data_IF_987212821414
#
_entry.id   IF_987212821414
#
_cell.length_a   1.000
_cell.length_b   1.000
_cell.length_c   1.000
_cell.angle_alpha   90.00
_cell.angle_beta   90.00
_cell.angle_gamma   90.00
#
_symmetry.space_group_name_H-M   'P 1'
#
loop_
_entity.id
_entity.type
_entity.pdbx_description
1 polymer ?
#
# COMPACT_ATOMS: atom_id res chain seq x y z
N UNK A 1 -0.45 -9.59 -31.04
CA UNK A 1 0.11 -8.99 -32.06
C UNK A 1 0.61 -7.80 -31.36
N UNK A 2 1.68 -7.91 -31.47
CA UNK A 2 2.66 -6.45 -30.91
C UNK A 2 2.64 -5.27 -31.94
N UNK A 3 2.81 -3.76 -31.99
CA UNK A 3 2.03 -3.24 -32.87
C UNK A 3 3.51 -3.14 -34.05
N UNK A 4 2.81 -2.75 -35.20
CA UNK A 4 3.40 -2.71 -36.71
C UNK A 4 4.14 -1.18 -36.78
N UNK A 5 3.68 -0.41 -36.14
CA UNK A 5 3.98 1.03 -36.29
C UNK A 5 5.15 1.04 -36.65
N UNK A 6 5.89 1.83 -37.03
CA UNK A 6 7.19 2.61 -37.21
C UNK A 6 7.09 4.00 -36.26
N UNK A 7 7.76 3.73 -35.12
CA UNK A 7 7.97 5.14 -33.77
C UNK A 7 8.28 6.54 -34.75
N UNK A 8 9.33 6.26 -35.60
CA UNK A 8 9.32 7.51 -36.29
C UNK A 8 8.95 8.04 -38.04
N UNK A 9 7.90 7.26 -37.82
CA UNK A 9 6.59 7.71 -38.52
C UNK A 9 6.07 9.72 -38.53
N UNK A 10 6.33 10.55 -39.18
CA UNK A 10 5.66 11.80 -39.26
C UNK A 10 4.47 11.42 -38.54
N UNK A 11 3.45 11.23 -38.43
CA UNK A 11 2.06 11.31 -37.78
C UNK A 11 1.89 10.89 -36.63
N UNK A 12 2.96 9.70 -35.90
CA UNK A 12 3.44 8.77 -35.18
C UNK A 12 3.77 9.78 -33.98
N UNK A 13 4.76 10.30 -34.54
CA UNK A 13 5.28 11.64 -33.72
C UNK A 13 4.67 12.72 -33.29
N UNK A 14 4.25 13.42 -34.38
CA UNK A 14 2.88 14.31 -34.53
C UNK A 14 1.90 13.92 -32.98
N UNK A 15 1.76 12.49 -33.14
CA UNK A 15 1.03 12.21 -31.81
C UNK A 15 1.25 12.52 -30.63
N UNK A 16 2.87 11.61 -30.23
CA UNK A 16 3.40 11.66 -28.86
C UNK A 16 3.95 13.32 -28.66
N UNK A 17 4.22 14.28 -29.79
CA UNK A 17 4.68 15.70 -29.68
C UNK A 17 3.39 16.10 -28.84
N UNK A 18 1.93 15.92 -29.55
CA UNK A 18 0.48 16.10 -29.07
C UNK A 18 0.29 16.23 -27.69
N UNK A 19 0.96 15.14 -27.28
CA UNK A 19 0.19 14.28 -25.88
C UNK A 19 1.70 15.16 -24.68
N UNK A 20 2.64 15.39 -25.28
CA UNK A 20 3.64 15.94 -24.18
C UNK A 20 3.73 17.98 -24.77
N UNK A 21 2.37 18.55 -25.39
CA UNK A 21 2.65 19.74 -25.95
C UNK A 21 3.98 20.31 -26.37
N UNK A 22 3.11 20.91 -27.59
CA UNK A 22 4.33 21.43 -28.96
C UNK A 22 3.91 23.11 -29.40
N UNK A 23 4.09 23.61 -29.56
CA UNK A 23 4.06 25.16 -29.67
C UNK A 23 2.66 25.01 -31.04
N UNK A 24 2.06 23.86 -31.76
CA UNK A 24 1.00 23.43 -32.08
C UNK A 24 0.33 23.94 -31.27
N UNK A 25 -0.10 22.89 -30.13
CA UNK A 25 -1.18 23.01 -28.99
C UNK A 25 -1.24 24.02 -27.91
N UNK A 26 0.13 24.90 -28.13
CA UNK A 26 0.26 25.51 -26.86
C UNK A 26 -0.88 26.71 -26.90
N UNK A 27 -1.61 27.06 -25.73
CA UNK A 27 -2.69 27.81 -25.69
C UNK A 27 -4.00 27.52 -25.57
N UNK A 28 -3.99 26.36 -25.89
CA UNK A 28 -5.49 25.79 -26.69
C UNK A 28 -6.37 25.90 -25.53
N UNK A 29 -5.70 25.18 -23.92
CA UNK A 29 -6.13 25.29 -22.78
C UNK A 29 -6.96 23.76 -22.29
N UNK A 30 -6.81 23.45 -21.20
CA UNK A 30 -7.73 22.09 -20.36
C UNK A 30 -6.76 20.95 -20.80
N UNK A 31 -7.76 19.78 -21.24
CA UNK A 31 -6.68 18.78 -22.15
C UNK A 31 -6.05 18.77 -23.19
N UNK A 32 -6.52 19.62 -23.77
CA UNK A 32 -5.52 19.85 -25.46
C UNK A 32 -4.58 20.49 -25.98
N UNK A 33 -3.74 21.01 -24.94
CA UNK A 33 -2.61 21.33 -24.17
C UNK A 33 -1.39 20.90 -24.45
N UNK A 34 -1.31 19.30 -23.84
CA UNK A 34 -0.58 18.65 -23.37
C UNK A 34 -0.26 18.44 -22.11
N UNK A 35 0.50 17.25 -22.06
CA UNK A 35 1.08 16.96 -20.55
C UNK A 35 1.90 18.47 -19.96
N UNK A 36 3.25 18.84 -21.05
CA UNK A 36 3.91 19.90 -20.79
C UNK A 36 3.67 20.93 -21.64
N UNK A 37 2.83 21.92 -21.36
CA UNK A 37 2.67 22.83 -22.27
C UNK A 37 3.13 24.60 -21.91
N UNK A 38 3.95 24.13 -21.15
CA UNK A 38 4.72 25.20 -20.73
C UNK A 38 6.27 24.89 -20.22
N UNK A 39 6.95 24.59 -21.50
CA UNK A 39 8.64 24.14 -21.41
C UNK A 39 9.47 25.25 -20.45
N UNK A 40 9.13 26.38 -20.12
CA UNK A 40 9.66 27.47 -19.71
C UNK A 40 9.83 27.48 -18.15
N UNK A 41 8.59 27.04 -17.31
CA UNK A 41 8.24 26.96 -16.25
C UNK A 41 9.01 26.37 -15.13
N UNK A 42 9.26 24.88 -15.59
CA UNK A 42 10.23 23.97 -14.71
C UNK A 42 8.74 23.12 -13.89
N UNK A 43 7.91 23.04 -14.13
CA UNK A 43 6.51 22.49 -13.72
C UNK A 43 5.97 23.12 -12.99
N UNK A 44 6.09 24.70 -12.77
CA UNK A 44 5.05 25.59 -12.11
C UNK A 44 3.90 25.54 -11.80
N UNK A 45 3.80 25.56 -13.30
CA UNK A 45 2.13 25.47 -14.02
C UNK A 45 1.88 23.88 -14.09
N UNK A 46 1.95 23.28 -15.17
CA UNK A 46 1.76 21.74 -15.28
C UNK A 46 2.08 21.08 -14.44
N UNK A 47 3.24 20.92 -13.29
CA UNK A 47 4.26 20.29 -12.72
C UNK A 47 4.95 19.30 -13.39
N UNK A 48 5.31 19.27 -14.74
CA UNK A 48 6.51 18.34 -15.56
C UNK A 48 7.86 19.35 -15.72
N UNK A 49 8.46 19.14 -15.13
CA UNK A 49 10.06 19.40 -14.99
C UNK A 49 10.81 19.22 -16.06
N UNK A 50 10.93 18.28 -16.95
CA UNK A 50 11.41 18.32 -18.50
C UNK A 50 10.98 17.01 -18.59
N UNK A 51 10.59 17.15 -19.68
CA UNK A 51 10.64 15.24 -20.42
C UNK A 51 11.26 14.74 -21.62
N UNK A 52 11.47 13.79 -21.65
CA UNK A 52 12.41 12.97 -22.78
C UNK A 52 11.65 12.09 -23.75
N UNK A 53 12.32 12.34 -24.90
CA UNK A 53 11.64 11.30 -26.26
C UNK A 53 11.62 11.60 -27.32
N UNK A 54 11.47 10.18 -28.50
CA UNK A 54 11.93 10.42 -29.35
C UNK A 54 11.57 12.02 -30.17
N UNK A 55 10.24 12.38 -30.07
CA UNK A 55 9.21 13.63 -30.78
C UNK A 55 10.24 14.92 -30.04
N UNK A 56 11.16 14.92 -28.81
CA UNK A 56 11.70 16.10 -28.30
C UNK A 56 12.95 15.88 -29.01
N UNK A 57 13.47 14.87 -29.31
CA UNK A 57 15.15 15.02 -29.73
C UNK A 57 14.45 15.52 -31.51
N UNK A 58 13.75 15.15 -31.95
CA UNK A 58 13.46 15.85 -33.69
C UNK A 58 13.14 16.96 -33.51
N UNK A 59 12.22 17.66 -32.63
CA UNK A 59 11.72 18.82 -32.24
C UNK A 59 12.76 19.91 -32.08
N UNK A 60 13.54 19.40 -31.29
CA UNK A 60 14.86 20.12 -31.11
C UNK A 60 15.69 19.71 -32.27
N UNK A 61 15.99 19.19 -32.97
CA UNK A 61 16.59 19.13 -34.11
C UNK A 61 16.73 20.10 -35.46
N UNK A 62 14.79 20.13 -35.22
CA UNK A 62 14.26 20.96 -35.89
C UNK A 62 14.35 21.90 -36.27
N UNK A 63 14.29 22.83 -34.63
CA UNK A 63 14.51 23.70 -34.19
C UNK A 63 15.91 24.36 -34.12
N UNK A 64 16.65 23.59 -33.73
CA UNK A 64 18.13 24.10 -33.82
C UNK A 64 18.61 25.27 -35.07
N UNK A 65 18.27 25.12 -35.89
CA UNK A 65 18.49 26.11 -37.33
C UNK A 65 17.69 27.24 -37.17
N UNK A 66 16.52 27.44 -36.95
CA UNK A 66 15.54 29.16 -36.60
C UNK A 66 16.66 29.29 -35.28
N UNK A 67 16.47 28.88 -34.39
CA UNK A 67 16.93 29.45 -33.23
C UNK A 67 18.53 29.56 -33.67
N UNK A 68 19.30 29.00 -34.49
CA UNK A 68 20.74 29.57 -34.32
C UNK A 68 20.28 30.73 -35.00
N UNK A 69 19.93 30.55 -36.67
CA UNK A 69 19.91 32.01 -37.38
C UNK A 69 19.10 32.97 -36.83
N UNK A 70 18.47 33.25 -36.19
CA UNK A 70 17.40 34.00 -35.52
C UNK A 70 18.71 34.64 -34.44
N UNK A 71 19.32 33.86 -33.52
CA UNK A 71 20.36 34.46 -32.45
C UNK A 71 21.50 34.95 -33.67
N UNK A 72 22.12 34.56 -34.54
CA UNK A 72 22.73 35.28 -35.71
C UNK A 72 22.58 36.57 -36.18
N UNK A 73 20.90 36.83 -36.23
CA UNK A 73 20.04 37.68 -36.91
C UNK A 73 20.24 38.73 -35.86
N UNK A 74 20.55 38.45 -34.72
CA UNK A 74 19.88 39.52 -33.25
C UNK A 74 21.36 39.84 -32.37
N UNK A 75 22.63 38.97 -32.68
CA UNK A 75 23.37 39.46 -31.81
C UNK A 75 24.72 39.62 -32.82
N UNK A 76 25.00 39.06 -34.34
CA UNK A 76 26.19 39.09 -34.92
C UNK A 76 26.11 40.14 -36.48
N UNK A 77 24.85 40.02 -36.40
CA UNK A 77 24.61 41.48 -37.88
C UNK A 77 24.49 42.88 -37.46
N UNK A 78 25.06 43.75 -38.07
CA UNK A 78 25.11 45.10 -37.50
C UNK A 78 23.88 46.11 -37.81
N UNK A 79 22.70 45.34 -38.76
CA UNK A 79 21.67 45.89 -39.50
C UNK A 79 20.29 45.07 -38.46
N UNK A 80 20.31 44.33 -37.53
CA UNK A 80 19.40 43.75 -37.10
C UNK A 80 18.76 44.72 -35.78
N UNK A 81 18.12 45.81 -36.52
CA UNK A 81 16.86 46.38 -35.33
C UNK A 81 15.71 45.38 -34.97
N UNK A 82 15.48 44.13 -35.31
CA UNK A 82 14.18 42.96 -35.06
C UNK A 82 14.26 42.27 -33.85
N UNK A 83 13.65 42.56 -32.57
CA UNK A 83 13.37 41.27 -31.89
C UNK A 83 12.56 40.30 -32.34
N UNK A 84 12.05 40.94 -33.62
CA UNK A 84 10.93 39.55 -34.60
C UNK A 84 11.86 38.55 -35.14
N UNK A 85 13.18 38.35 -35.59
CA UNK A 85 14.05 37.30 -36.41
C UNK A 85 13.07 37.19 -37.80
N UNK A 86 12.84 38.82 -38.18
CA UNK A 86 12.00 38.50 -39.33
C UNK A 86 11.95 37.40 -40.59
N UNK A 87 14.19 37.49 -41.09
CA UNK A 87 14.02 36.72 -42.10
C UNK A 87 14.62 35.07 -41.87
N UNK A 88 14.69 35.07 -40.42
CA UNK A 88 14.63 33.75 -39.64
C UNK A 88 13.41 33.12 -40.06
N UNK A 89 12.12 33.98 -39.51
CA UNK A 89 11.10 33.52 -39.50
C UNK A 89 10.00 32.93 -41.12
N UNK A 90 11.42 33.17 -42.40
CA UNK A 90 10.97 32.60 -43.54
C UNK A 90 11.58 31.18 -43.51
N UNK A 91 11.86 31.01 -42.74
CA UNK A 91 12.81 29.22 -42.70
C UNK A 91 11.92 28.08 -42.26
N UNK A 92 11.34 27.39 -43.19
CA UNK A 92 10.40 26.02 -42.60
C UNK A 92 10.79 25.60 -41.43
N UNK A 93 11.74 25.68 -40.79
CA UNK A 93 11.95 25.39 -39.36
C UNK A 93 11.77 26.09 -38.30
N UNK A 94 10.44 26.99 -38.34
CA UNK A 94 9.96 27.92 -37.44
C UNK A 94 9.48 27.00 -36.35
N UNK A 95 9.53 27.02 -35.29
CA UNK A 95 8.74 26.77 -34.00
C UNK A 95 9.44 25.61 -33.45
N UNK A 96 8.59 25.10 -32.57
CA UNK A 96 8.75 23.81 -31.59
C UNK A 96 8.02 22.99 -31.72
N UNK A 97 8.26 22.81 -32.94
CA UNK A 97 7.24 21.06 -33.77
C UNK A 97 7.80 20.12 -34.31
N UNK A 98 7.24 19.36 -34.87
CA UNK A 98 7.35 18.05 -35.71
C UNK A 98 7.46 18.75 -37.11
N UNK A 99 7.96 18.90 -38.01
CA UNK A 99 8.45 18.51 -39.56
C UNK A 99 7.44 18.20 -40.01
N UNK A 100 6.82 19.31 -40.91
CA UNK A 100 5.49 19.75 -41.39
C UNK A 100 5.51 19.61 -43.36
N UNK A 101 4.38 19.04 -43.97
CA UNK A 101 4.61 19.18 -45.57
C UNK A 101 5.39 18.68 -46.32
N UNK A 102 5.54 18.66 -47.46
CA UNK A 102 6.29 18.14 -48.28
C UNK A 102 7.52 17.51 -48.09
N UNK A 103 7.99 16.18 -47.71
CA UNK A 103 9.18 15.76 -47.33
C UNK A 103 9.21 16.16 -46.19
N UNK A 104 8.85 15.79 -45.19
CA UNK A 104 8.45 16.16 -44.00
C UNK A 104 8.89 14.65 -43.56
N UNK A 105 9.08 13.47 -43.46
CA UNK A 105 10.01 11.91 -43.61
C UNK A 105 10.76 12.07 -43.89
N UNK A 106 11.67 12.60 -44.58
CA UNK A 106 12.60 12.33 -45.04
C UNK A 106 13.79 13.18 -44.75
N UNK A 107 12.74 14.33 -43.79
CA UNK A 107 13.61 15.26 -42.73
C UNK A 107 13.86 14.58 -41.42
N UNK A 108 12.61 13.82 -41.28
CA UNK A 108 12.77 13.32 -39.61
C UNK A 108 14.02 12.31 -39.62
N UNK A 109 13.66 11.21 -41.30
CA UNK A 109 14.73 10.17 -41.06
C UNK A 109 16.13 10.59 -41.43
N UNK A 110 16.56 11.47 -41.55
CA UNK A 110 17.80 12.48 -41.23
C UNK A 110 18.19 12.46 -39.98
N UNK A 111 16.92 13.16 -39.87
CA UNK A 111 17.51 13.46 -37.70
C UNK A 111 17.80 12.10 -36.88
N UNK A 112 16.46 11.24 -37.49
CA UNK A 112 17.39 10.05 -36.77
C UNK A 112 18.06 9.57 -37.06
N UNK A 113 18.36 9.47 -38.00
CA UNK A 113 20.00 8.56 -38.87
C UNK A 113 21.16 9.45 -37.84
N UNK A 114 20.98 11.25 -37.79
CA UNK A 114 22.10 11.60 -37.14
C UNK A 114 22.03 11.30 -35.29
N UNK A 115 20.77 11.18 -35.44
CA UNK A 115 20.88 11.30 -33.66
C UNK A 115 20.60 9.27 -32.79
N UNK A 116 21.02 8.42 -34.14
CA UNK A 116 20.47 7.23 -33.66
C UNK A 116 21.68 6.10 -32.47
N UNK A 117 22.87 6.94 -31.85
CA UNK A 117 22.91 6.87 -30.78
C UNK A 117 22.51 6.89 -29.48
N UNK A 118 21.31 8.33 -29.53
CA UNK A 118 20.70 8.74 -28.37
C UNK A 118 19.00 8.09 -28.49
N UNK A 119 18.64 7.78 -29.70
CA UNK A 119 17.56 7.70 -30.22
C UNK A 119 17.21 5.82 -29.81
N UNK A 120 18.48 5.19 -29.57
CA UNK A 120 18.20 3.66 -29.55
C UNK A 120 18.18 3.35 -28.21
N UNK A 121 18.18 4.16 -27.02
CA UNK A 121 17.92 4.39 -25.56
C UNK A 121 16.67 4.52 -25.70
N UNK A 122 15.09 5.35 -26.00
CA UNK A 122 14.14 5.55 -25.68
C UNK A 122 13.14 4.67 -26.79
N UNK A 123 13.87 4.30 -28.11
CA UNK A 123 13.27 3.51 -28.92
C UNK A 123 13.64 2.18 -29.22
N UNK A 124 12.96 0.90 -29.03
CA UNK A 124 13.48 -0.38 -29.74
C UNK A 124 12.35 -0.91 -30.21
N UNK A 125 12.76 -1.97 -31.38
CA UNK A 125 12.38 -2.92 -32.38
C UNK A 125 12.72 -3.95 -31.22
N UNK A 126 11.29 -4.69 -31.01
CA UNK A 126 10.68 -5.63 -29.93
C UNK A 126 10.63 -7.14 -30.79
N UNK A 127 9.85 -6.48 -31.72
CA UNK A 127 9.54 -7.94 -32.83
C UNK A 127 10.74 -8.36 -33.91
N UNK A 128 12.02 -7.58 -34.30
CA UNK A 128 12.99 -8.17 -34.80
C UNK A 128 12.90 -7.83 -36.13
N UNK A 129 11.57 -7.17 -36.48
CA UNK A 129 10.81 -6.67 -38.18
C UNK A 129 11.90 -5.69 -38.93
N UNK A 130 12.77 -4.87 -38.28
CA UNK A 130 13.67 -4.01 -38.61
C UNK A 130 12.83 -2.67 -38.49
N UNK A 131 11.76 -2.47 -38.21
CA UNK A 131 10.82 -1.48 -37.63
C UNK A 131 10.96 -1.41 -36.08
N UNK A 132 11.26 0.05 -35.81
CA UNK A 132 11.38 0.42 -34.42
C UNK A 132 9.83 0.82 -33.83
N UNK A 133 9.24 -0.15 -32.89
CA UNK A 133 7.56 -0.38 -32.59
C UNK A 133 7.12 0.02 -31.25
N UNK A 134 8.10 0.16 -30.38
CA UNK A 134 8.22 0.51 -29.09
C UNK A 134 8.87 1.54 -28.71
N UNK A 135 8.10 2.27 -27.82
CA UNK A 135 8.76 3.77 -27.13
C UNK A 135 8.32 4.18 -26.10
N UNK A 136 9.52 4.89 -25.23
CA UNK A 136 9.44 5.46 -23.93
C UNK A 136 9.27 6.82 -23.72
N UNK A 137 7.97 7.62 -23.00
CA UNK A 137 8.32 9.20 -23.27
C UNK A 137 8.49 9.18 -21.26
N UNK A 138 9.84 9.56 -21.51
CA UNK A 138 10.69 9.94 -19.66
C UNK A 138 9.83 11.41 -19.45
N UNK A 139 9.10 11.06 -18.08
CA UNK A 139 8.97 13.18 -17.53
C UNK A 139 9.75 12.72 -16.48
N UNK A 140 10.12 13.91 -16.05
CA UNK A 140 10.31 14.59 -14.44
C UNK A 140 9.69 15.27 -14.44
N UNK A 141 8.78 14.77 -13.22
CA UNK A 141 7.91 15.79 -12.12
C UNK A 141 8.29 16.62 -11.00
N UNK A 142 7.63 17.48 -10.80
CA UNK A 142 7.45 18.61 -9.35
C UNK A 142 7.21 17.72 -8.31
N UNK A 143 7.94 17.66 -7.20
CA UNK A 143 7.97 16.79 -5.75
C UNK A 143 6.45 17.01 -5.16
N UNK A 144 6.43 19.03 -5.39
CA UNK A 144 5.58 19.15 -4.76
C UNK A 144 4.53 20.15 -6.00
N UNK A 145 3.28 19.19 -5.56
CA UNK A 145 2.19 19.97 -6.98
C UNK A 145 1.42 20.79 -6.49
N UNK A 146 1.28 21.09 -5.45
CA UNK A 146 0.30 22.10 -4.45
C UNK A 146 -0.16 22.82 -5.52
N UNK A 147 0.66 23.91 -6.22
CA UNK A 147 0.48 25.11 -6.57
C UNK A 147 0.27 25.02 -8.21
N UNK A 148 0.53 23.47 -8.72
CA UNK A 148 -0.01 23.60 -9.81
C UNK A 148 -1.59 23.45 -10.65
N UNK A 149 -1.20 23.82 -11.49
CA UNK A 149 -2.73 24.24 -12.32
C UNK A 149 -3.48 22.86 -13.03
N UNK A 150 -3.45 21.79 -12.39
CA UNK A 150 -3.49 20.75 -13.26
C UNK A 150 -4.92 20.79 -12.05
N UNK A 151 -5.50 19.11 -12.93
CA UNK A 151 -7.31 19.14 -12.27
C UNK A 151 -7.25 18.50 -11.21
N UNK A 152 -7.28 18.81 -9.88
CA UNK A 152 -7.58 18.47 -8.68
C UNK A 152 -8.38 17.26 -8.33
N UNK A 153 -8.06 16.58 -7.62
CA UNK A 153 -9.07 15.37 -7.33
C UNK A 153 -9.17 15.68 -5.61
N UNK A 154 -10.18 15.00 -5.32
CA UNK A 154 -11.24 15.48 -3.93
C UNK A 154 -10.37 14.51 -3.02
N UNK A 155 -10.26 15.04 -2.06
CA UNK A 155 -9.24 14.75 -0.57
C UNK A 155 -10.03 13.86 0.05
N UNK A 156 -9.59 12.39 0.31
CA UNK A 156 -10.63 11.35 1.12
C UNK A 156 -10.40 11.95 2.47
N UNK A 157 -9.73 12.43 3.19
CA UNK A 157 -9.97 13.03 4.55
C UNK A 157 -11.42 14.32 4.43
N UNK A 158 -11.38 14.64 3.26
CA UNK A 158 -12.79 16.11 3.37
C UNK A 158 -11.65 17.37 3.39
N UNK A 159 -12.67 18.21 3.81
CA UNK A 159 -12.28 19.64 3.98
C UNK A 159 -11.85 19.63 5.93
N UNK A 160 -10.14 20.31 5.53
CA UNK A 160 -9.48 20.18 6.82
C UNK A 160 -9.34 22.13 7.24
N UNK A 161 -8.67 22.24 8.36
CA UNK A 161 -8.00 23.73 8.56
C UNK A 161 -6.89 23.95 7.12
N UNK A 162 -6.20 23.07 7.27
CA UNK A 162 -5.40 23.17 5.99
C UNK A 162 -6.05 22.65 4.90
N UNK A 163 -6.54 22.11 4.28
CA UNK A 163 -7.23 21.94 2.84
C UNK A 163 -8.88 22.19 3.23
N UNK A 164 -8.96 23.67 2.90
CA UNK A 164 -10.85 24.26 3.05
C UNK A 164 -11.26 24.01 1.90
N UNK A 165 -11.02 24.03 0.54
CA UNK A 165 -11.48 23.22 -0.68
C UNK A 165 -12.01 21.86 -0.72
N UNK A 166 -11.05 20.89 0.11
CA UNK A 166 -11.01 19.35 0.14
C UNK A 166 -10.51 18.68 -1.40
N UNK A 167 -10.04 19.43 -1.79
CA UNK A 167 -9.66 19.31 -2.94
C UNK A 167 -7.51 19.13 -2.68
N UNK A 168 -6.95 18.04 -3.63
CA UNK A 168 -5.91 17.68 -3.64
C UNK A 168 -4.92 18.15 -5.10
N UNK A 169 -4.16 18.38 -5.17
CA UNK A 169 -2.77 18.76 -6.49
C UNK A 169 -1.90 18.01 -5.94
N UNK A 170 -1.54 16.08 -6.00
CA UNK A 170 -0.37 15.19 -5.30
C UNK A 170 0.09 15.16 -6.87
N UNK A 171 0.64 13.74 -7.17
CA UNK A 171 1.35 13.03 -7.98
C UNK A 171 -0.02 12.25 -8.63
N UNK A 172 -1.00 11.83 -7.90
CA UNK A 172 -2.14 10.87 -8.06
C UNK A 172 -3.68 11.63 -8.80
N UNK A 173 -3.41 13.00 -8.46
CA UNK A 173 -4.13 14.45 -9.51
C UNK A 173 -3.50 14.13 -10.44
N UNK A 174 -2.10 14.21 -10.93
CA UNK A 174 -1.50 14.43 -11.69
C UNK A 174 -1.46 13.42 -13.16
N UNK A 175 -1.12 12.31 -12.36
CA UNK A 175 -1.44 10.62 -13.00
C UNK A 175 -2.76 10.43 -13.42
N UNK A 176 -3.85 10.85 -12.70
CA UNK A 176 -5.39 11.04 -13.02
C UNK A 176 -5.75 12.16 -14.22
N UNK A 177 -4.95 13.05 -14.18
CA UNK A 177 -4.68 13.91 -15.29
C UNK A 177 -4.22 13.40 -16.90
N UNK A 178 -3.34 12.69 -16.28
CA UNK A 178 -2.35 12.46 -17.78
C UNK A 178 -3.53 11.02 -18.56
N UNK A 179 -4.29 9.94 -17.49
CA UNK A 179 -5.04 9.00 -18.10
C UNK A 179 -6.34 9.94 -18.54
N UNK A 180 -6.91 11.19 -18.03
CA UNK A 180 -7.90 11.75 -18.62
C UNK A 180 -7.35 12.16 -20.08
N UNK A 181 -6.16 12.92 -20.10
CA UNK A 181 -5.83 13.46 -21.53
C UNK A 181 -5.63 12.51 -22.56
N UNK A 182 -4.85 11.50 -22.18
CA UNK A 182 -4.57 10.42 -22.97
C UNK A 182 -6.14 9.60 -23.61
N UNK A 183 -6.57 9.04 -22.27
CA UNK A 183 -7.75 7.98 -22.69
C UNK A 183 -9.33 8.64 -22.92
N UNK A 184 -9.62 9.85 -22.20
CA UNK A 184 -11.08 9.97 -22.21
C UNK A 184 -11.18 11.33 -23.37
N UNK A 185 -10.76 12.83 -22.88
CA UNK A 185 -10.45 13.55 -23.46
C UNK A 185 -9.34 13.58 -24.68
N UNK A 186 -8.70 13.02 -25.29
CA UNK A 186 -7.88 13.17 -26.91
C UNK A 186 -9.25 12.68 -27.48
N UNK A 187 -8.97 13.92 -29.13
CA UNK A 187 -9.55 13.92 -30.00
C UNK A 187 -8.94 13.00 -30.70
N UNK A 188 -9.84 11.50 -30.81
CA UNK A 188 -9.47 10.70 -32.05
C UNK A 188 -8.45 10.50 -33.34
N UNK A 189 -9.38 12.02 -33.67
CA UNK A 189 -8.78 12.62 -35.37
C UNK A 189 -6.97 13.10 -35.13
N UNK A 190 -7.13 13.73 -33.80
CA UNK A 190 -5.45 14.34 -33.36
C UNK A 190 -4.58 13.14 -32.77
N UNK A 191 -5.17 12.54 -31.84
CA UNK A 191 -4.56 10.97 -31.38
C UNK A 191 -4.64 9.80 -31.43
N UNK A 192 -4.92 8.74 -32.52
CA UNK A 192 -4.97 7.95 -33.14
C UNK A 192 -4.46 6.61 -31.84
N UNK A 193 -3.38 6.93 -31.55
CA UNK A 193 -2.46 6.03 -31.28
C UNK A 193 -3.31 5.66 -29.16
N UNK A 194 -3.95 7.13 -28.57
CA UNK A 194 -4.52 7.26 -27.70
C UNK A 194 -5.82 5.96 -27.36
N UNK A 195 -6.43 5.82 -28.34
CA UNK A 195 -7.85 5.15 -28.81
C UNK A 195 -7.38 4.01 -28.95
N UNK A 196 -6.16 3.60 -29.27
CA UNK A 196 -6.14 2.24 -29.97
C UNK A 196 -5.32 0.91 -28.71
N UNK A 197 -6.00 0.12 -29.34
CA UNK A 197 -6.14 -1.39 -28.70
C UNK A 197 -5.17 -2.18 -29.16
N UNK A 198 -4.58 -3.06 -28.62
CA UNK A 198 -4.37 -4.63 -29.04
C UNK A 198 -5.08 -5.74 -28.41
N UNK A 199 -5.72 -6.64 -29.23
CA UNK A 199 -5.60 -7.62 -28.69
C UNK A 199 -4.65 -9.09 -28.16
N UNK A 200 -3.72 -8.59 -27.71
CA UNK A 200 -2.62 -9.44 -26.55
C UNK A 200 -2.55 -8.77 -25.13
N UNK A 201 -2.85 -9.86 -24.40
CA UNK A 201 -2.94 -9.55 -23.04
C UNK A 201 -1.63 -9.11 -22.08
N UNK A 202 -2.02 -7.94 -21.38
CA UNK A 202 -0.94 -7.35 -20.90
C UNK A 202 -1.33 -7.85 -19.12
N UNK A 203 -0.19 -8.30 -18.82
CA UNK A 203 -0.47 -8.58 -17.33
C UNK A 203 0.49 -7.38 -16.70
N UNK A 204 -0.87 -6.78 -15.79
CA UNK A 204 -0.49 -5.92 -15.27
C UNK A 204 0.67 -6.71 -13.55
N UNK A 205 0.82 -5.40 -12.41
CA UNK A 205 1.29 -6.45 -11.46
C UNK A 205 0.42 -7.24 -10.88
N UNK A 206 -0.93 -6.98 -11.15
CA UNK A 206 -2.00 -7.83 -10.61
C UNK A 206 -2.33 -8.69 -11.39
N UNK A 207 -2.24 -10.03 -11.25
CA UNK A 207 -2.63 -11.33 -11.81
C UNK A 207 -4.00 -11.61 -12.01
N UNK A 208 -4.99 -10.90 -11.61
CA UNK A 208 -6.43 -10.92 -11.82
C UNK A 208 -6.85 -9.79 -12.17
N UNK A 209 -5.95 -9.15 -12.42
CA UNK A 209 -7.09 -8.06 -13.63
C UNK A 209 -6.02 -7.80 -15.04
N UNK A 210 -5.70 -8.99 -15.30
CA UNK A 210 -5.74 -9.08 -17.41
C UNK A 210 -6.26 -8.07 -17.89
N UNK A 211 -5.83 -6.91 -18.42
CA UNK A 211 -6.24 -6.28 -19.50
C UNK A 211 -6.65 -7.20 -20.26
N UNK A 212 -7.58 -7.58 -21.31
CA UNK A 212 -7.84 -7.91 -22.08
C UNK A 212 -7.29 -7.43 -23.31
N UNK A 213 -7.54 -6.14 -23.51
CA UNK A 213 -7.03 -5.23 -24.50
C UNK A 213 -5.94 -4.58 -23.94
N UNK A 214 -5.13 -4.20 -24.19
CA UNK A 214 -3.76 -3.44 -24.21
C UNK A 214 -3.87 -2.37 -24.83
N UNK A 215 -3.94 -0.76 -24.24
CA UNK A 215 -3.57 0.03 -24.84
C UNK A 215 -2.35 0.52 -25.23
N UNK A 216 -2.39 0.77 -25.99
CA UNK A 216 -1.18 1.05 -26.97
C UNK A 216 -0.37 2.07 -26.52
N UNK A 217 -1.01 3.56 -25.64
CA UNK A 217 -0.16 4.49 -24.70
C UNK A 217 -0.68 3.85 -23.52
N UNK A 218 1.00 3.65 -22.41
CA UNK A 218 0.29 3.06 -20.78
C UNK A 218 1.33 4.01 -20.31
N UNK A 219 0.85 4.48 -19.13
CA UNK A 219 1.31 5.48 -17.88
C UNK A 219 2.16 3.94 -16.97
N UNK A 220 3.60 4.52 -17.34
CA UNK A 220 3.64 3.16 -15.44
C UNK A 220 5.04 4.29 -15.51
N UNK A 221 5.74 4.03 -14.71
CA UNK A 221 6.98 4.45 -13.96
C UNK A 221 6.76 3.74 -12.37
N UNK A 222 7.91 4.58 -11.44
CA UNK A 222 8.06 4.33 -10.40
C UNK A 222 6.56 4.70 -9.40
N UNK A 223 6.21 6.02 -9.83
CA UNK A 223 5.33 6.70 -8.77
C UNK A 223 3.47 6.02 -9.61
N UNK A 224 3.25 6.01 -10.51
CA UNK A 224 2.02 4.98 -10.84
C UNK A 224 2.06 3.59 -10.13
N UNK A 225 3.13 3.11 -9.88
CA UNK A 225 2.86 1.74 -9.63
C UNK A 225 3.21 1.55 -8.18
N UNK A 226 3.98 2.38 -7.16
CA UNK A 226 4.16 2.86 -5.84
C UNK A 226 2.16 3.58 -5.31
N UNK A 227 2.03 4.22 -5.99
CA UNK A 227 0.31 4.49 -6.17
C UNK A 227 -0.15 3.28 -6.29
N UNK A 228 -0.47 2.51 -7.10
CA UNK A 228 -1.20 0.98 -7.36
C UNK A 228 -1.04 0.08 -6.36
N UNK A 229 0.18 -0.23 -6.16
CA UNK A 229 0.61 -0.85 -5.68
C UNK A 229 -0.35 -0.69 -3.97
N UNK A 230 -0.05 0.67 -3.31
CA UNK A 230 -0.01 1.17 -1.93
C UNK A 230 -1.86 1.02 -2.20
N UNK A 231 -2.84 1.37 -3.08
CA UNK A 231 -4.16 1.30 -3.15
C UNK A 231 -4.56 0.26 -3.06
N UNK A 232 -4.04 -1.10 -4.01
CA UNK A 232 -4.21 -2.15 -3.79
C UNK A 232 -4.31 -3.03 -2.43
N UNK A 233 -3.15 -3.22 -1.40
CA UNK A 233 -2.82 -3.09 -0.33
C UNK A 233 -3.69 -2.36 0.37
N UNK A 234 -4.42 -0.98 0.67
CA UNK A 234 -5.12 -0.72 1.39
C UNK A 234 -6.40 -1.18 1.31
N UNK A 235 -6.76 -1.37 -0.07
CA UNK A 235 -8.21 -1.68 -0.08
C UNK A 235 -9.07 -3.25 0.34
N UNK A 236 -7.83 -3.80 0.35
CA UNK A 236 -7.72 -5.62 0.11
C UNK A 236 -7.55 -5.73 1.79
N UNK A 237 -6.88 -4.74 2.48
CA UNK A 237 -6.34 -4.93 4.02
C UNK A 237 -8.03 -4.36 4.68
N UNK A 238 -8.61 -3.45 4.15
CA UNK A 238 -9.50 -2.49 4.64
C UNK A 238 -10.72 -3.62 4.61
N UNK A 239 -11.38 -3.86 2.94
CA UNK A 239 -12.26 -4.87 2.63
C UNK A 239 -12.13 -5.74 3.08
N UNK A 240 -11.33 -6.94 3.10
CA UNK A 240 -10.95 -8.31 3.28
C UNK A 240 -10.46 -8.42 4.24
N UNK A 241 -9.12 -8.54 4.67
CA UNK A 241 -8.64 -8.56 5.89
C UNK A 241 -9.00 -8.48 7.12
N UNK A 242 -8.74 -7.14 7.39
CA UNK A 242 -9.21 -6.71 9.02
C UNK A 242 -11.08 -7.23 8.71
N UNK A 243 -11.76 -7.29 8.64
CA UNK A 243 -13.00 -7.85 8.72
C UNK A 243 -13.25 -9.43 8.58
N UNK A 244 -12.42 -9.76 7.94
CA UNK A 244 -11.89 -11.24 7.68
C UNK A 244 -11.49 -12.02 9.35
N UNK A 245 -10.53 -11.54 9.58
CA UNK A 245 -9.56 -11.70 10.64
C UNK A 245 -10.47 -10.88 12.14
N UNK A 246 -11.56 -9.84 12.41
CA UNK A 246 -12.06 -9.29 12.92
C UNK A 246 -13.65 -10.48 13.26
N UNK A 247 -14.00 -10.75 12.09
CA UNK A 247 -15.29 -11.97 12.39
C UNK A 247 -14.56 -13.41 12.30
N UNK A 248 -13.35 -14.17 12.10
CA UNK A 248 -13.01 -15.08 12.53
C UNK A 248 -12.50 -14.78 13.77
N UNK A 249 -11.72 -13.92 14.67
CA UNK A 249 -11.58 -13.66 15.77
C UNK A 249 -13.06 -13.76 16.81
N UNK A 250 -14.25 -12.73 16.50
CA UNK A 250 -15.13 -12.60 17.14
C UNK A 250 -15.86 -14.08 17.06
N UNK A 251 -15.89 -15.19 16.28
CA UNK A 251 -16.57 -15.97 15.96
C UNK A 251 -15.76 -17.45 17.14
N UNK A 252 -14.66 -17.38 17.13
CA UNK A 252 -13.39 -18.19 18.03
C UNK A 252 -13.74 -18.17 19.27
N UNK A 253 -14.08 -16.76 19.74
CA UNK A 253 -14.46 -16.29 21.17
C UNK A 253 -16.21 -16.45 21.18
N UNK A 254 -16.69 -16.57 20.33
CA UNK A 254 -17.85 -17.17 20.98
C UNK A 254 -18.58 -18.17 21.17
N UNK A 255 -17.80 -19.32 20.35
CA UNK A 255 -17.48 -20.48 20.15
C UNK A 255 -16.57 -21.27 21.39
N UNK A 256 -15.48 -20.34 22.13
CA UNK A 256 -14.70 -21.09 23.10
C UNK A 256 -15.68 -20.85 24.64
N UNK A 257 -16.17 -19.63 24.46
CA UNK A 257 -16.60 -18.43 25.82
C UNK A 257 -18.41 -18.36 26.26
N UNK A 258 -19.18 -18.44 25.00
CA UNK A 258 -20.57 -18.80 24.73
C UNK A 258 -21.02 -17.25 25.07
N UNK A 259 -20.53 -15.79 25.47
CA UNK A 259 -20.90 -14.91 25.95
C UNK A 259 -20.48 -13.62 25.29
N UNK A 260 -21.35 -12.98 24.71
CA UNK A 260 -20.79 -11.96 23.82
C UNK A 260 -19.76 -10.98 25.07
N UNK A 261 -20.38 -10.84 26.27
CA UNK A 261 -19.60 -9.81 26.73
C UNK A 261 -18.09 -10.15 26.99
N UNK A 262 -17.64 -11.86 26.30
CA UNK A 262 -16.22 -11.80 26.61
C UNK A 262 -15.42 -10.83 25.02
N UNK A 263 -16.38 -10.92 24.28
CA UNK A 263 -15.84 -9.80 22.71
C UNK A 263 -15.44 -8.67 23.59
N UNK A 264 -16.43 -7.45 24.26
CA UNK A 264 -16.41 -6.56 24.69
C UNK A 264 -15.23 -6.40 25.84
N UNK A 265 -14.94 -7.44 26.23
CA UNK A 265 -14.26 -7.75 27.36
C UNK A 265 -12.57 -7.29 26.79
N UNK A 266 -12.43 -8.34 25.09
CA UNK A 266 -11.20 -8.57 25.16
C UNK A 266 -11.18 -7.73 23.84
N UNK A 267 -12.04 -6.72 23.48
CA UNK A 267 -12.08 -6.20 22.06
C UNK A 267 -11.68 -4.92 22.71
N UNK A 268 -12.21 -4.15 23.38
CA UNK A 268 -12.13 -3.03 24.27
C UNK A 268 -10.73 -2.96 24.17
N UNK A 269 -9.78 -3.39 25.36
CA UNK A 269 -8.17 -2.80 24.92
C UNK A 269 -7.32 -3.11 23.99
N UNK A 270 -7.85 -4.14 23.16
CA UNK A 270 -7.30 -4.52 21.77
C UNK A 270 -7.28 -2.75 20.93
N UNK A 271 -9.16 -2.70 20.74
CA UNK A 271 -9.16 -1.43 20.07
C UNK A 271 -8.91 -0.39 20.46
N UNK A 272 -8.05 0.22 22.07
CA UNK A 272 -7.86 1.62 22.60
C UNK A 272 -6.01 0.93 22.27
N UNK A 273 -5.89 0.38 22.47
CA UNK A 273 -4.35 0.18 21.71
C UNK A 273 -3.72 0.31 20.85
N UNK A 274 -4.48 -0.58 19.92
CA UNK A 274 -4.92 -0.02 18.53
C UNK A 274 -4.81 1.60 18.17
N UNK A 275 -5.81 2.11 18.93
CA UNK A 275 -5.66 3.60 18.29
C UNK A 275 -4.39 4.50 18.88
N UNK A 276 -4.02 3.75 20.38
CA UNK A 276 -3.47 4.63 21.04
C UNK A 276 -1.74 4.44 19.97
N UNK A 277 -1.79 3.13 19.49
CA UNK A 277 -0.28 2.89 18.62
C UNK A 277 -0.62 3.45 17.51
N UNK A 278 -1.69 4.29 17.07
CA UNK A 278 -1.37 4.84 15.27
C UNK A 278 -1.46 5.89 15.74
N UNK A 279 -2.10 6.27 16.92
CA UNK A 279 -2.03 8.10 17.60
C UNK A 279 -0.69 8.80 17.76
N UNK A 280 0.24 7.22 18.34
CA UNK A 280 1.75 7.82 18.60
C UNK A 280 2.61 7.99 17.84
N UNK A 281 2.16 7.13 16.47
CA UNK A 281 2.99 6.86 15.15
C UNK A 281 2.69 8.01 14.56
N UNK A 282 1.88 8.72 14.78
CA UNK A 282 1.11 9.93 14.18
C UNK A 282 2.28 11.25 14.23
N UNK A 283 1.89 11.08 16.16
CA UNK A 283 2.74 12.21 16.68
C UNK A 283 4.37 11.78 16.67
N UNK A 284 4.82 10.40 16.94
CA UNK A 284 5.96 10.47 16.51
C UNK A 284 6.74 10.47 14.64
N UNK A 285 6.05 11.48 14.26
CA UNK A 285 6.52 11.77 12.51
C UNK A 285 7.29 9.93 12.21
N UNK A 286 6.42 8.98 12.35
CA UNK A 286 7.21 7.80 11.88
C UNK A 286 6.29 7.77 10.31
N UNK A 287 7.22 7.73 9.43
CA UNK A 287 6.49 7.45 8.04
C UNK A 287 5.45 6.19 7.77
N UNK A 288 4.51 7.09 7.56
CA UNK A 288 3.42 5.89 7.48
C UNK A 288 3.52 4.99 5.88
N UNK A 289 4.02 4.10 6.01
CA UNK A 289 4.65 3.40 5.07
C UNK A 289 2.69 2.25 5.01
N UNK A 290 2.62 1.65 3.45
CA UNK A 290 1.27 1.13 3.44
C UNK A 290 1.55 -0.20 3.61
N UNK A 291 2.82 -0.59 4.36
CA UNK A 291 2.97 -1.69 5.37
C UNK A 291 2.41 -1.52 6.67
N UNK A 292 2.53 -0.37 7.32
CA UNK A 292 2.15 -0.25 8.34
C UNK A 292 0.01 -0.95 8.55
N UNK A 293 -0.08 -0.34 7.77
CA UNK A 293 -1.44 -1.21 7.92
C UNK A 293 -1.53 -2.58 8.45
N UNK A 294 -0.48 -3.34 8.47
CA UNK A 294 -0.70 -4.82 8.34
C UNK A 294 -0.50 -4.85 9.59
N UNK A 295 -0.07 -4.36 10.70
CA UNK A 295 0.10 -4.13 11.75
C UNK A 295 -1.39 -4.55 12.54
N UNK A 296 -2.30 -3.92 12.15
CA UNK A 296 -3.85 -4.03 12.95
C UNK A 296 -4.12 -5.75 12.61
N UNK A 297 -4.35 -6.29 12.29
CA UNK A 297 -4.79 -7.75 12.20
C UNK A 297 -3.72 -8.21 13.01
N UNK A 298 -2.53 -8.03 13.03
CA UNK A 298 -1.65 -9.00 13.76
C UNK A 298 -1.40 -8.95 15.29
N UNK A 299 -2.06 -7.37 15.49
CA UNK A 299 -2.07 -6.84 17.07
C UNK A 299 -3.58 -7.07 18.19
N UNK A 300 -4.37 -7.49 16.93
CA UNK A 300 -5.74 -8.04 17.13
C UNK A 300 -5.70 -9.68 17.33
N UNK A 301 -4.70 -10.52 16.45
CA UNK A 301 -4.21 -12.04 16.93
C UNK A 301 -3.89 -11.93 18.31
N UNK A 302 -2.74 -11.13 18.30
CA UNK A 302 -1.68 -11.08 19.83
C UNK A 302 -2.51 -10.40 21.03
N UNK A 303 -3.50 -9.94 20.75
CA UNK A 303 -3.77 -9.30 21.89
C UNK A 303 -5.24 -9.53 22.82
N UNK A 304 -5.84 -10.36 21.41
CA UNK A 304 -6.58 -11.39 21.82
C UNK A 304 -6.48 -12.42 23.53
N UNK A 305 -5.08 -12.93 23.00
CA UNK A 305 -4.52 -13.97 23.90
C UNK A 305 -4.20 -13.41 24.81
N UNK A 306 -3.45 -12.26 25.21
CA UNK A 306 -3.51 -11.66 26.39
C UNK A 306 -4.82 -11.76 27.45
N UNK A 307 -5.68 -10.72 26.99
CA UNK A 307 -7.09 -10.52 26.99
C UNK A 307 -7.86 -11.64 27.50
N UNK A 308 -7.71 -12.67 26.80
CA UNK A 308 -8.67 -14.10 26.87
C UNK A 308 -7.67 -14.86 28.14
N UNK A 309 -6.79 -15.18 27.99
CA UNK A 309 -6.14 -15.78 29.17
C UNK A 309 -6.03 -15.12 30.41
N UNK A 310 -5.91 -13.91 30.63
CA UNK A 310 -6.32 -13.21 31.91
C UNK A 310 -7.65 -13.37 32.19
N UNK A 311 -8.89 -12.73 30.83
CA UNK A 311 -10.01 -13.33 31.33
C UNK A 311 -10.24 -14.34 32.07
N UNK A 312 -9.89 -15.70 31.32
CA UNK A 312 -10.06 -16.95 31.97
C UNK A 312 -9.70 -17.65 33.73
N UNK A 313 -8.24 -16.99 33.26
CA UNK A 313 -7.83 -17.71 34.64
C UNK A 313 -8.04 -16.58 35.77
N UNK A 314 -9.07 -14.62 35.64
CA UNK A 314 -9.89 -14.56 36.83
C UNK A 314 -11.15 -15.32 37.21
N UNK A 315 -11.46 -15.58 35.92
CA UNK A 315 -12.81 -16.49 36.38
C UNK A 315 -12.15 -17.86 36.98
N UNK A 316 -11.26 -18.17 36.72
CA UNK A 316 -10.73 -20.06 37.12
C UNK A 316 -10.61 -19.51 38.76
N UNK A 317 -9.84 -18.63 39.27
CA UNK A 317 -9.46 -18.34 40.57
C UNK A 317 -10.98 -18.05 41.13
N UNK A 318 -11.72 -16.96 40.27
CA UNK A 318 -13.01 -16.78 41.35
C UNK A 318 -14.23 -17.66 41.42
N UNK A 319 -14.18 -19.24 40.49
CA UNK A 319 -14.85 -19.93 40.82
C UNK A 319 -14.46 -20.81 42.05
N UNK A 320 -12.88 -20.81 42.30
CA UNK A 320 -12.49 -21.69 43.08
C UNK A 320 -12.68 -21.13 43.87
N UNK A 321 -12.65 -19.87 44.49
CA UNK A 321 -12.81 -18.90 45.78
C UNK A 321 -13.91 -19.08 46.02
N UNK A 322 -14.95 -19.16 45.25
CA UNK A 322 -16.61 -19.21 45.84
C UNK A 322 -17.07 -20.94 45.89
N UNK A 323 -15.88 -21.84 45.57
CA UNK A 323 -16.42 -23.00 46.23
C UNK A 323 -15.88 -23.09 47.36
N UNK A 324 -14.34 -22.92 47.55
CA UNK A 324 -14.25 -22.95 48.77
C UNK A 324 -14.62 -22.15 50.35
N UNK A 325 -15.35 -21.42 49.61
CA UNK A 325 -16.57 -20.61 50.67
C UNK A 325 -17.86 -21.00 50.97
N UNK A 326 -18.38 -21.92 49.64
CA UNK A 326 -19.40 -22.37 49.98
C UNK A 326 -19.34 -23.46 50.73
N UNK A 327 -18.44 -24.55 50.67
CA UNK A 327 -17.64 -25.25 51.47
C UNK A 327 -17.70 -24.95 52.82
N UNK A 328 -17.28 -23.96 53.37
CA UNK A 328 -16.96 -23.39 54.48
C UNK A 328 -18.21 -22.84 55.17
N UNK A 329 -19.49 -22.38 54.68
CA UNK A 329 -20.68 -21.80 54.77
C UNK A 329 -20.97 -23.01 55.10
N UNK A 330 -21.15 -24.24 54.22
CA UNK A 330 -21.89 -25.09 54.64
C UNK A 330 -21.37 -26.13 55.63
N UNK A 331 -20.22 -26.64 55.92
CA UNK A 331 -19.39 -26.66 57.39
C UNK A 331 -20.08 -25.79 58.41
N UNK A 332 -20.39 -24.50 58.31
CA UNK A 332 -20.61 -23.55 59.21
C UNK A 332 -22.28 -24.15 59.80
N UNK A 333 -23.27 -23.87 58.89
CA UNK A 333 -24.34 -24.28 58.43
C UNK A 333 -24.39 -25.90 59.79
N UNK A 334 -24.03 -26.66 59.16
CA UNK A 334 -24.09 -28.34 60.28
C UNK A 334 -23.73 -28.14 61.50
N UNK A 335 -22.76 -26.74 61.72
CA UNK A 335 -22.73 -27.06 63.07
C UNK A 335 -23.60 -25.58 64.05
N UNK A 336 -24.78 -25.19 63.22
CA UNK A 336 -25.31 -24.59 63.57
C UNK A 336 -25.68 -22.88 63.62
N UNK A 337 -24.43 -22.43 62.95
CA UNK A 337 -24.35 -21.12 62.90
C UNK A 337 -25.32 -20.59 61.74
N UNK A 338 -25.62 -19.43 61.54
CA UNK A 338 -26.49 -18.41 60.49
C UNK A 338 -25.27 -18.11 59.80
N UNK A 339 -25.21 -18.66 58.16
CA UNK A 339 -24.07 -17.74 57.06
C UNK A 339 -24.77 -17.08 56.64
N UNK A 340 -24.35 -16.07 56.02
CA UNK A 340 -24.76 -14.67 55.05
C UNK A 340 -24.34 -15.11 53.48
N UNK A 341 -25.47 -14.91 52.70
CA UNK A 341 -25.77 -15.48 51.33
C UNK A 341 -24.34 -15.09 50.46
N UNK A 342 -23.46 -15.99 50.20
CA UNK A 342 -22.31 -15.21 49.22
C UNK A 342 -22.53 -14.77 47.97
N UNK A 343 -21.84 -13.52 47.79
CA UNK A 343 -22.63 -12.97 46.88
C UNK A 343 -20.76 -12.89 45.66
N UNK A 344 -21.15 -13.95 44.69
CA UNK A 344 -20.31 -14.21 43.65
C UNK A 344 -19.72 -12.96 43.06
N UNK A 345 -19.51 -11.58 42.98
CA UNK A 345 -19.46 -10.55 42.89
C UNK A 345 -18.99 -9.31 43.90
N UNK A 346 -18.82 -9.87 44.71
CA UNK A 346 -17.74 -9.55 46.11
C UNK A 346 -16.60 -8.96 45.99
N UNK A 347 -16.44 -7.41 46.19
CA UNK A 347 -15.57 -6.92 46.25
C UNK A 347 -14.17 -7.36 46.59
N UNK A 348 -14.15 -8.30 47.52
CA UNK A 348 -12.50 -8.62 48.19
C UNK A 348 -12.76 -10.16 47.85
N UNK A 349 -13.82 -11.08 47.09
CA UNK A 349 -13.81 -12.41 46.02
C UNK A 349 -12.87 -11.85 44.50
N UNK A 350 -12.99 -10.68 44.55
CA UNK A 350 -13.15 -9.79 43.06
C UNK A 350 -11.49 -9.72 43.18
N UNK A 351 -11.47 -8.87 44.04
CA UNK A 351 -9.46 -8.84 44.16
C UNK A 351 -9.09 -9.18 44.19
N UNK A 352 -9.35 -10.61 45.16
CA UNK A 352 -8.37 -11.69 45.39
C UNK A 352 -8.28 -12.46 44.03
N UNK A 353 -9.20 -13.13 43.20
CA UNK A 353 -9.28 -13.60 42.00
C UNK A 353 -8.87 -13.00 41.07
N UNK A 354 -8.33 -11.48 41.09
CA UNK A 354 -7.79 -10.58 39.70
C UNK A 354 -6.19 -10.62 40.35
N UNK A 355 -5.77 -10.75 41.64
CA UNK A 355 -4.17 -10.00 42.15
C UNK A 355 -3.45 -11.58 41.92
N UNK A 356 -4.33 -12.98 42.26
CA UNK A 356 -4.13 -14.23 41.95
C UNK A 356 -3.90 -14.68 40.61
N UNK A 357 -4.69 -14.30 39.76
CA UNK A 357 -4.63 -13.87 38.17
C UNK A 357 -3.71 -13.28 37.22
N UNK A 358 -3.44 -12.29 38.23
CA UNK A 358 -2.23 -11.06 37.93
C UNK A 358 -0.59 -11.72 38.03
N UNK A 359 -0.67 -12.39 39.53
CA UNK A 359 0.47 -12.80 39.64
C UNK A 359 0.98 -14.30 38.93
N UNK A 360 -0.02 -14.86 38.53
CA UNK A 360 0.21 -16.03 37.90
C UNK A 360 0.53 -15.92 36.52
N UNK A 361 -1.05 -16.13 35.88
CA UNK A 361 -1.42 -16.14 34.83
C UNK A 361 -0.59 -14.64 33.80
N UNK A 362 -0.60 -13.40 34.57
CA UNK A 362 0.00 -12.20 34.52
C UNK A 362 1.63 -12.34 34.04
N UNK A 363 1.99 -12.87 34.50
CA UNK A 363 3.62 -12.98 34.84
C UNK A 363 4.10 -14.16 33.24
N UNK A 364 3.27 -15.00 33.08
CA UNK A 364 3.48 -15.73 31.74
C UNK A 364 3.22 -15.00 30.97
N UNK A 365 1.97 -14.55 30.57
CA UNK A 365 1.49 -13.11 29.55
C UNK A 365 2.61 -12.19 29.44
N UNK A 366 3.34 -11.51 30.69
CA UNK A 366 4.41 -10.82 30.47
C UNK A 366 5.72 -11.04 29.25
N UNK A 367 6.08 -12.60 30.33
CA UNK A 367 7.31 -12.91 29.34
C UNK A 367 6.68 -13.49 27.72
N UNK A 368 5.70 -14.00 27.68
CA UNK A 368 5.27 -13.95 26.30
C UNK A 368 5.38 -12.28 25.38
N UNK A 369 4.86 -11.41 25.79
CA UNK A 369 4.98 -10.30 25.00
C UNK A 369 6.46 -9.75 25.15
N UNK A 370 7.22 -9.90 25.98
CA UNK A 370 9.03 -9.52 25.83
C UNK A 370 9.33 -10.78 25.19
N UNK A 371 9.11 -11.81 24.76
CA UNK A 371 9.46 -12.97 23.60
C UNK A 371 9.32 -12.01 22.32
N UNK A 372 7.68 -11.95 22.28
CA UNK A 372 7.25 -11.46 20.91
C UNK A 372 8.26 -9.98 20.53
N UNK A 373 8.28 -8.91 21.71
CA UNK A 373 8.76 -7.98 21.44
C UNK A 373 10.26 -8.02 20.80
N UNK A 374 10.74 -8.74 21.56
CA UNK A 374 12.31 -9.45 21.09
C UNK A 374 12.45 -10.17 19.79
N UNK A 375 11.60 -10.88 19.45
CA UNK A 375 11.82 -11.54 17.92
C UNK A 375 10.91 -10.52 16.98
N UNK A 376 10.39 -9.51 17.10
CA UNK A 376 9.72 -8.59 16.16
C UNK A 376 11.06 -7.38 16.17
N UNK A 377 11.83 -7.00 17.31
CA UNK A 377 12.70 -6.08 17.41
C UNK A 377 13.65 -6.35 16.47
N UNK A 378 14.32 -7.63 15.65
CA UNK A 378 15.00 -7.91 14.52
C UNK A 378 14.79 -6.93 13.50
N UNK A 379 13.26 -6.68 13.07
CA UNK A 379 12.83 -5.95 11.68
C UNK A 379 13.40 -4.49 12.08
N UNK A 380 14.06 -3.71 13.02
CA UNK A 380 14.26 -2.55 13.27
C UNK A 380 16.09 -2.90 13.12
N UNK A 381 16.66 -3.73 12.71
CA UNK A 381 18.15 -4.17 12.79
C UNK A 381 18.39 -3.60 11.16
N UNK A 382 19.32 -2.16 11.08
CA UNK A 382 18.89 -1.75 9.50
C UNK A 382 20.04 -3.11 8.90
N UNK A 383 21.13 -3.40 9.72
CA UNK A 383 21.89 -4.50 9.08
C UNK A 383 21.18 -6.39 8.68
N UNK A 384 20.09 -6.21 9.00
CA UNK A 384 19.06 -7.55 8.85
C UNK A 384 18.13 -6.94 7.93
N UNK A 385 17.82 -5.85 8.24
CA UNK A 385 17.17 -5.41 7.18
C UNK A 385 17.15 -3.95 6.52
N UNK A 386 17.67 -4.43 5.42
CA UNK A 386 17.88 -3.09 4.38
C UNK A 386 16.51 -2.09 4.15
N UNK A 387 15.14 -2.37 4.11
CA UNK A 387 13.86 -1.57 3.45
C UNK A 387 13.28 -0.75 4.26
N UNK A 388 13.82 0.13 4.60
CA UNK A 388 13.03 1.31 5.63
C UNK A 388 11.40 1.08 5.71
N UNK A 389 10.58 0.58 5.07
CA UNK A 389 9.58 0.47 5.04
C UNK A 389 9.28 -0.78 6.15
N UNK A 390 10.14 -1.99 5.93
CA UNK A 390 9.61 -3.42 7.03
C UNK A 390 10.29 -2.64 8.31
N UNK A 391 11.17 -1.85 8.00
CA UNK A 391 11.94 -1.00 9.89
C UNK A 391 10.81 -0.23 10.42
N UNK A 392 9.77 0.23 9.67
CA UNK A 392 8.68 1.20 10.62
C UNK A 392 7.48 0.40 10.79
N UNK A 393 7.12 -0.79 10.25
CA UNK A 393 6.42 -2.18 10.74
C UNK A 393 6.92 -2.62 11.88
N UNK A 394 8.19 -2.45 11.32
CA UNK A 394 8.52 -3.22 13.15
C UNK A 394 8.60 -2.56 14.18
N UNK A 395 9.10 -1.23 14.28
CA UNK A 395 8.95 -0.33 15.18
C UNK A 395 7.31 0.13 15.92
N UNK A 396 6.63 0.10 14.92
CA UNK A 396 4.72 -0.13 15.23
C UNK A 396 4.59 -1.17 16.06
N UNK A 397 4.94 -2.56 15.41
CA UNK A 397 4.89 -3.36 16.08
C UNK A 397 4.93 -4.00 17.73
N UNK A 398 6.18 -3.32 17.95
CA UNK A 398 6.72 -3.12 19.17
C UNK A 398 6.14 -2.49 20.06
N UNK A 399 5.76 -1.36 19.48
CA UNK A 399 4.92 -0.07 20.20
C UNK A 399 3.49 -0.54 20.83
N UNK A 400 2.98 -1.42 19.54
CA UNK A 400 1.63 -2.02 19.43
C UNK A 400 1.36 -3.19 20.60
N UNK A 401 2.84 -4.08 20.15
CA UNK A 401 2.61 -5.28 21.26
C UNK A 401 2.69 -4.94 22.99
N UNK A 402 3.80 -3.62 23.23
CA UNK A 402 3.88 -2.85 24.78
C UNK A 402 2.41 -2.87 25.07
N UNK A 403 2.01 -1.64 24.21
CA UNK A 403 0.57 -1.24 24.52
C UNK A 403 -0.33 -2.01 24.45
N UNK A 404 -0.94 -2.92 23.89
CA UNK A 404 -1.36 -3.64 23.78
C UNK A 404 -1.81 -4.98 25.14
N UNK A 405 -0.36 -4.99 25.74
CA UNK A 405 -0.14 -5.96 27.04
C UNK A 405 -0.62 -5.16 28.03
N UNK A 406 -0.20 -3.70 28.54
CA UNK A 406 -0.09 -2.66 29.72
C UNK A 406 -1.55 -2.53 29.53
N UNK A 407 -2.50 -2.48 28.40
CA UNK A 407 -4.18 -2.05 28.31
C UNK A 407 -4.51 -3.40 28.47
N UNK A 408 -4.41 -4.43 28.38
CA UNK A 408 -5.14 -5.60 28.35
C UNK A 408 -4.81 -6.05 30.11
N UNK A 409 -3.76 -5.48 30.63
CA UNK A 409 -3.48 -6.19 32.15
C UNK A 409 -4.64 -4.94 33.40
N UNK A 410 -4.38 -3.83 32.57
CA UNK A 410 -5.18 -2.55 33.09
C UNK A 410 -7.00 -2.94 32.91
N UNK A 411 -7.00 -3.24 31.62
CA UNK A 411 -8.66 -2.34 31.28
C UNK A 411 -9.52 -3.91 31.50
N UNK A 412 -9.16 -5.23 31.39
CA UNK A 412 -9.34 -6.51 31.25
C UNK A 412 -10.02 -6.82 32.81
N UNK A 413 -9.07 -6.97 34.14
CA UNK A 413 -9.88 -6.93 35.38
C UNK A 413 -10.59 -5.96 35.25
N UNK A 414 -10.97 -4.67 35.16
CA UNK A 414 -12.10 -3.55 35.09
C UNK A 414 -13.24 -4.32 34.29
N UNK A 415 -12.73 -4.49 33.51
CA UNK A 415 -14.02 -4.91 32.54
C UNK A 415 -14.92 -6.41 33.03
N UNK A 416 -14.05 -6.97 33.31
CA UNK A 416 -14.60 -8.67 33.81
C UNK A 416 -15.52 -7.97 35.04
N UNK A 417 -15.15 -6.79 35.83
CA UNK A 417 -15.86 -6.76 37.41
C UNK A 417 -16.87 -5.70 36.41
N UNK A 418 -17.04 -5.06 35.97
CA UNK A 418 -17.72 -4.14 34.81
C UNK A 418 -19.48 -4.88 34.43
N UNK A 419 -18.86 -5.57 33.60
CA UNK A 419 -19.89 -6.35 32.70
C UNK A 419 -20.22 -8.07 33.60
N UNK A 420 -19.88 -8.17 34.59
CA UNK A 420 -20.31 -9.41 35.70
C UNK A 420 -20.19 -10.62 34.93
N UNK A 421 -18.68 -10.85 34.29
CA UNK A 421 -19.03 -12.01 33.12
C UNK A 421 -18.60 -13.18 33.92
N UNK A 422 -19.51 -13.94 33.21
CA UNK A 422 -19.79 -15.65 33.95
C UNK A 422 -18.91 -16.15 32.36
N UNK A 423 -18.35 -17.32 32.63
CA UNK A 423 -18.09 -18.50 31.81
C UNK A 423 -19.00 -19.83 31.66
N UNK A 424 -19.73 -19.51 30.66
CA UNK A 424 -20.65 -20.54 30.68
C UNK A 424 -20.54 -21.96 30.46
N UNK A 425 -20.19 -23.46 31.20
CA UNK A 425 -19.90 -24.48 31.14
C UNK A 425 -20.25 -25.29 30.35
N UNK A 426 -19.99 -26.12 29.03
CA UNK A 426 -19.79 -26.60 28.07
C UNK A 426 -19.88 -28.23 27.79
N UNK A 427 -20.57 -29.02 28.75
CA UNK A 427 -20.05 -30.26 28.54
C UNK A 427 -19.78 -31.12 27.39
N UNK A 428 -20.71 -31.04 26.26
CA UNK A 428 -20.46 -31.80 24.83
C UNK A 428 -18.88 -30.77 24.14
N UNK A 429 -18.64 -29.77 24.40
CA UNK A 429 -17.38 -29.48 24.24
C UNK A 429 -15.78 -29.77 24.57
N UNK A 430 -16.34 -29.88 25.83
CA UNK A 430 -15.17 -30.39 27.22
C UNK A 430 -14.83 -31.67 26.69
N UNK A 431 -16.49 -33.02 25.98
CA UNK A 431 -15.93 -34.13 25.94
C UNK A 431 -15.84 -34.06 24.30
N UNK A 432 -15.22 -33.10 23.60
CA UNK A 432 -15.01 -33.30 22.32
C UNK A 432 -13.62 -33.26 22.23
N UNK A 433 -12.94 -32.43 23.17
CA UNK A 433 -11.79 -31.95 23.32
C UNK A 433 -10.61 -32.99 24.12
N UNK A 434 -11.71 -33.91 25.19
CA UNK A 434 -10.72 -34.89 25.88
C UNK A 434 -11.20 -36.13 24.77
N UNK A 435 -12.21 -35.89 24.02
CA UNK A 435 -11.85 -36.98 22.87
C UNK A 435 -10.41 -36.89 21.81
N UNK A 436 -10.79 -35.74 21.33
CA UNK A 436 -9.08 -35.25 20.79
C UNK A 436 -8.00 -35.28 21.51
N UNK A 437 -8.31 -34.72 22.58
CA UNK A 437 -6.28 -35.33 23.62
C UNK A 437 -6.21 -36.14 23.47
N UNK A 438 -7.16 -37.20 24.03
CA UNK A 438 -6.61 -38.83 24.19
C UNK A 438 -6.29 -39.26 22.96
N UNK A 439 -6.07 -38.74 21.46
CA UNK A 439 -5.27 -39.49 20.07
C UNK A 439 -4.25 -39.57 20.25
N UNK A 440 -3.36 -38.66 20.48
CA UNK A 440 -2.00 -38.32 20.09
C UNK A 440 -1.09 -38.93 21.78
N UNK A 441 -2.22 -39.53 22.66
CA UNK A 441 -2.08 -39.79 24.21
C UNK A 441 -2.11 -41.41 23.90
N UNK A 442 -3.12 -42.13 23.35
CA UNK A 442 -3.19 -43.39 22.63
C UNK A 442 -1.99 -43.73 21.94
N UNK A 443 -2.33 -42.82 20.78
CA UNK A 443 -1.31 -43.47 19.22
C UNK A 443 0.32 -42.44 19.55
N UNK A 444 0.47 -42.12 20.26
CA UNK A 444 2.39 -41.48 20.58
C UNK A 444 2.98 -42.08 19.92
N UNK A 445 3.50 -43.50 19.49
CA UNK A 445 4.35 -43.71 18.85
C UNK A 445 3.67 -43.67 17.27
N UNK A 446 2.65 -43.59 16.91
CA UNK A 446 2.41 -43.44 15.44
C UNK A 446 2.38 -41.89 15.26
N UNK A 447 2.14 -41.15 15.97
CA UNK A 447 2.42 -39.47 15.86
C UNK A 447 3.73 -39.35 15.83
N UNK A 448 4.29 -40.39 17.09
CA UNK A 448 5.83 -39.93 16.13
C UNK A 448 6.62 -40.10 14.96
N UNK A 449 6.61 -41.25 14.70
CA UNK A 449 6.26 -41.62 13.34
C UNK A 449 6.00 -41.60 12.00
N UNK A 450 4.93 -40.73 11.94
CA UNK A 450 4.25 -39.88 11.29
C UNK A 450 5.08 -38.53 11.44
N UNK A 451 5.36 -37.90 12.06
CA UNK A 451 6.30 -36.95 12.27
C UNK A 451 7.69 -36.74 11.90
N UNK A 452 8.11 -37.98 11.88
CA UNK A 452 9.60 -38.10 11.27
C UNK A 452 9.90 -38.32 9.60
N UNK A 453 8.63 -38.93 9.44
CA UNK A 453 8.07 -39.52 8.29
C UNK A 453 8.21 -38.54 7.17
N UNK A 454 7.71 -37.32 8.10
CA UNK A 454 7.44 -36.10 7.28
C UNK A 454 8.30 -35.49 7.08
N UNK A 455 8.94 -34.68 8.47
CA UNK A 455 9.89 -34.83 8.64
C UNK A 455 11.03 -35.11 7.65
N UNK A 456 11.57 -36.06 7.43
CA UNK A 456 12.47 -36.73 6.88
C UNK A 456 12.67 -36.33 5.34
N UNK A 457 10.77 -36.91 5.01
CA UNK A 457 10.49 -36.15 3.48
C UNK A 457 10.34 -34.83 3.07
N UNK A 458 10.50 -33.82 4.07
CA UNK A 458 10.28 -32.46 3.89
C UNK A 458 11.76 -32.07 3.99
N UNK A 459 12.72 -33.00 4.28
CA UNK A 459 14.29 -32.91 4.51
C UNK A 459 14.93 -32.92 3.15
N UNK A 460 14.20 -34.10 2.53
CA UNK A 460 14.71 -34.79 1.07
C UNK A 460 14.12 -33.91 0.03
N UNK A 461 12.80 -33.46 -0.33
CA UNK A 461 12.14 -31.73 -0.88
C UNK A 461 13.19 -30.82 -0.69
N UNK A 462 13.48 -30.82 0.58
CA UNK A 462 14.69 -29.95 0.57
C UNK A 462 16.07 -29.33 0.14
N UNK A 463 16.53 -30.86 0.35
CA UNK A 463 17.77 -31.29 -0.55
C UNK A 463 18.27 -31.39 -1.66
N UNK A 464 17.07 -31.85 -2.25
CA UNK A 464 16.51 -31.46 -3.53
C UNK A 464 16.34 -30.47 -4.47
N UNK A 465 15.86 -29.47 -3.76
CA UNK A 465 15.40 -27.63 -4.36
C UNK A 465 16.85 -27.04 -3.83
N UNK A 466 17.69 -27.35 -3.05
CA UNK A 466 19.27 -26.55 -2.46
C UNK A 466 20.38 -27.45 -3.28
N UNK A 467 19.87 -28.61 -3.67
CA UNK A 467 21.23 -29.44 -4.54
C UNK A 467 20.86 -28.45 -6.21
N UNK A 468 20.28 -28.24 -6.59
CA UNK A 468 19.45 -27.73 -7.78
C UNK A 468 20.74 -25.98 -8.12
N UNK A 469 20.99 -25.52 -6.90
CA UNK A 469 21.96 -24.32 -6.97
C UNK A 469 22.94 -24.42 -8.08
#
# INVERSE_FOLDING_TARGET
MRGTENITHVEILKQISWIEGDDQNRGIGGYQSGLDYNKEDRGAIDGVVWILSPAQIVKEANSSSYRFNCAMEKYALPTGDGEDCAVSSLNPFEGYSIPEGDGAQERIDRFVENAEPLLSSFIRDTNNDGIWDTTVVVMGLKFDMSDTAITPRDDPKGKSEENPSGQLRDHKAFIRHAELLIYEESDATICQICHRTYLSPTSTMDEFTSTVDRKAVTITGLTPVVHDISDAIYQELVDRMLPISGVLVCLAMLLLHRNPKVIIICGAPILMSLAITFGITVIADIMLTPMIISVGPILVGLGVDYALHLTNRIEENRVELIEERLEMAWSAQRDGFQTEDIDPWDSHITLTATVRAVLTTGHAIFLSALTTIIGFSVLRWPSLVPIEPMRTVGTTLLLGIAITFVMSMILVPALVQLLRYRKSPSKAFDRLWEKIGEIPVKNTVLVLLVTVVLTVWGGSILEEELGKG
#
